data_IF_830515989948
#
_entry.id   IF_830515989948
#
_cell.length_a   1.000
_cell.length_b   1.000
_cell.length_c   1.000
_cell.angle_alpha   90.00
_cell.angle_beta   90.00
_cell.angle_gamma   90.00
#
_symmetry.space_group_name_H-M   'P 1'
#
loop_
_entity.id
_entity.type
_entity.pdbx_description
1 polymer ?
#
# COMPACT_ATOMS: atom_id res chain seq x y z
N UNK A 1 25.32 -23.12 -14.94
CA UNK A 1 25.14 -23.44 -15.47
C UNK A 1 24.97 -23.57 -16.57
N UNK A 2 24.90 -23.62 -17.94
CA UNK A 2 24.88 -23.62 -19.18
C UNK A 2 23.97 -24.99 -19.68
N UNK A 3 22.29 -24.76 -20.14
CA UNK A 3 21.80 -26.19 -21.01
C UNK A 3 21.43 -25.49 -22.29
N UNK A 4 21.68 -25.05 -23.54
CA UNK A 4 21.98 -25.03 -24.63
C UNK A 4 20.95 -26.52 -25.29
N UNK A 5 19.65 -26.57 -25.91
CA UNK A 5 18.88 -27.59 -26.44
C UNK A 5 18.28 -27.18 -27.69
N UNK A 6 18.47 -27.00 -28.53
CA UNK A 6 19.00 -27.81 -30.08
C UNK A 6 17.48 -27.82 -30.83
N UNK A 7 17.30 -27.38 -31.98
CA UNK A 7 16.64 -27.18 -32.57
C UNK A 7 15.93 -28.98 -33.66
N UNK A 8 14.94 -28.95 -34.49
CA UNK A 8 14.42 -29.68 -34.78
C UNK A 8 13.72 -28.98 -36.57
N UNK A 9 14.33 -29.08 -37.47
CA UNK A 9 13.86 -29.28 -38.92
C UNK A 9 13.32 -30.60 -39.63
N UNK A 10 12.15 -30.18 -40.08
CA UNK A 10 11.92 -31.44 -41.71
C UNK A 10 10.26 -30.54 -41.12
N UNK A 11 10.33 -30.07 -43.01
CA UNK A 11 10.86 -30.71 -44.28
C UNK A 11 9.44 -31.11 -44.92
N UNK A 12 8.86 -30.24 -45.65
CA UNK A 12 8.36 -30.88 -47.12
C UNK A 12 7.02 -30.97 -47.10
N UNK A 13 6.09 -30.10 -47.89
CA UNK A 13 5.82 -30.76 -49.74
C UNK A 13 4.58 -29.81 -50.07
N UNK A 14 5.13 -29.58 -51.64
CA UNK A 14 4.47 -28.64 -51.89
C UNK A 14 3.19 -29.71 -52.81
N UNK A 15 1.80 -28.73 -52.76
CA UNK A 15 0.82 -28.48 -53.19
C UNK A 15 -0.03 -27.49 -53.61
N UNK A 16 0.25 -27.31 -55.21
CA UNK A 16 -0.65 -25.84 -55.62
C UNK A 16 -2.53 -26.35 -55.84
N UNK A 17 -3.15 -25.24 -55.23
CA UNK A 17 -4.46 -24.92 -55.29
C UNK A 17 -4.81 -24.03 -56.58
N UNK A 18 -5.40 -24.64 -57.77
CA UNK A 18 -6.24 -23.72 -58.92
C UNK A 18 -6.51 -22.22 -57.62
N UNK A 19 -6.25 -21.38 -58.76
CA UNK A 19 -6.66 -19.98 -58.00
C UNK A 19 -8.08 -20.04 -58.58
N UNK A 20 -9.16 -19.90 -57.66
CA UNK A 20 -10.58 -18.64 -57.80
C UNK A 20 -10.53 -17.57 -57.72
N UNK A 21 -11.11 -16.34 -58.31
CA UNK A 21 -10.67 -15.43 -58.15
C UNK A 21 -12.64 -14.88 -57.11
N UNK A 22 -12.04 -14.54 -56.04
CA UNK A 22 -13.09 -14.47 -54.82
C UNK A 22 -13.19 -12.65 -55.38
N UNK A 23 -14.19 -12.88 -55.07
CA UNK A 23 -15.00 -10.86 -55.08
C UNK A 23 -14.35 -9.89 -54.13
N UNK A 24 -13.70 -8.94 -54.30
CA UNK A 24 -13.21 -8.36 -53.19
C UNK A 24 -14.27 -7.72 -52.49
N UNK A 25 -14.81 -8.19 -51.54
CA UNK A 25 -15.40 -7.63 -50.41
C UNK A 25 -14.32 -6.55 -49.84
N UNK A 26 -14.79 -5.51 -49.79
CA UNK A 26 -14.10 -4.03 -48.86
C UNK A 26 -14.50 -3.56 -47.57
N UNK A 27 -13.86 -4.97 -47.13
CA UNK A 27 -14.28 -4.60 -45.19
C UNK A 27 -13.50 -3.14 -44.98
N UNK A 28 -14.75 -2.08 -44.70
CA UNK A 28 -14.40 -1.19 -43.92
C UNK A 28 -13.57 -1.30 -42.87
N UNK A 29 -12.25 -1.35 -42.78
CA UNK A 29 -11.76 -1.23 -41.50
C UNK A 29 -12.43 -0.49 -40.26
N UNK A 30 -13.15 -1.15 -39.56
CA UNK A 30 -13.80 -0.26 -38.10
C UNK A 30 -12.23 -0.06 -37.60
N UNK A 31 -12.11 0.87 -37.63
CA UNK A 31 -10.90 1.79 -36.38
C UNK A 31 -11.70 1.30 -35.05
N UNK A 32 -10.63 0.75 -34.60
CA UNK A 32 -10.68 0.68 -32.90
C UNK A 32 -11.27 2.05 -32.33
N UNK A 33 -12.56 1.82 -32.14
CA UNK A 33 -12.96 3.10 -30.91
C UNK A 33 -12.01 2.64 -29.28
N UNK A 34 -11.12 3.28 -29.51
CA UNK A 34 -10.63 3.23 -27.97
C UNK A 34 -11.42 3.63 -27.42
N UNK A 35 -11.89 2.41 -26.76
CA UNK A 35 -13.25 2.71 -25.50
C UNK A 35 -12.16 3.14 -24.33
N UNK A 36 -12.74 4.88 -23.82
CA UNK A 36 -11.63 5.20 -22.93
C UNK A 36 -12.55 4.48 -21.79
N UNK A 37 -11.19 4.22 -21.21
CA UNK A 37 -11.38 3.22 -19.85
C UNK A 37 -12.04 4.17 -18.86
N UNK A 38 -13.22 4.10 -18.57
CA UNK A 38 -14.08 4.70 -17.51
C UNK A 38 -13.25 4.33 -16.47
N UNK A 39 -12.43 5.46 -15.47
CA UNK A 39 -11.90 5.05 -14.40
C UNK A 39 -12.77 4.97 -13.43
N UNK A 40 -12.93 3.41 -12.76
CA UNK A 40 -14.03 3.26 -11.90
C UNK A 40 -13.43 4.12 -10.88
N UNK A 41 -14.56 4.63 -10.40
CA UNK A 41 -14.41 5.74 -8.56
C UNK A 41 -14.53 4.51 -7.50
N UNK A 42 -13.46 4.57 -7.14
CA UNK A 42 -13.48 3.88 -5.81
C UNK A 42 -15.21 3.93 -5.23
N UNK A 43 -14.96 2.30 -4.49
CA UNK A 43 -16.40 2.28 -3.62
C UNK A 43 -16.52 2.79 -2.07
N UNK A 44 -15.08 3.54 -1.87
CA UNK A 44 -14.97 4.55 -1.00
C UNK A 44 -14.03 5.66 -1.08
N UNK A 45 -14.06 6.81 -0.75
CA UNK A 45 -12.91 8.02 -0.51
C UNK A 45 -12.81 8.19 1.09
N UNK A 46 -11.49 8.52 0.89
CA UNK A 46 -10.95 9.12 2.30
C UNK A 46 -11.02 10.25 2.29
N UNK A 47 -10.69 11.46 3.45
CA UNK A 47 -10.06 12.07 4.10
C UNK A 47 -9.28 11.73 5.21
N UNK A 48 -7.96 12.67 4.82
CA UNK A 48 -6.95 11.68 5.56
C UNK A 48 -6.30 13.17 6.31
N UNK A 49 -6.22 13.12 7.53
CA UNK A 49 -5.45 14.00 8.54
C UNK A 49 -4.02 13.32 9.05
N UNK A 50 -3.03 13.56 8.94
CA UNK A 50 -2.14 13.32 9.26
C UNK A 50 -1.18 14.93 9.88
N UNK A 51 -0.74 14.82 11.28
CA UNK A 51 0.31 15.60 12.38
C UNK A 51 1.36 14.86 12.77
N UNK A 52 2.72 15.06 12.43
CA UNK A 52 3.72 14.52 12.55
C UNK A 52 3.89 15.57 14.28
N UNK A 53 4.58 14.95 15.08
CA UNK A 53 5.34 15.48 15.89
C UNK A 53 6.09 16.87 15.24
N UNK A 54 6.66 18.27 15.93
CA UNK A 54 6.71 19.41 14.87
C UNK A 54 8.26 18.98 14.48
N UNK A 55 9.33 19.19 15.31
CA UNK A 55 10.84 19.22 15.14
C UNK A 55 11.30 17.96 15.83
N UNK A 56 12.39 17.52 15.50
CA UNK A 56 13.11 16.37 16.53
C UNK A 56 14.86 16.68 15.78
N UNK A 57 15.64 15.72 17.23
CA UNK A 57 16.62 15.84 16.57
C UNK A 57 17.72 14.56 16.24
N UNK A 58 18.43 14.48 15.84
CA UNK A 58 19.25 13.28 14.98
C UNK A 58 18.97 11.71 15.94
N UNK A 59 18.92 10.83 15.51
CA UNK A 59 18.31 9.77 16.54
C UNK A 59 17.19 10.02 17.40
N UNK A 60 16.69 10.44 17.24
CA UNK A 60 15.22 11.11 17.78
C UNK A 60 13.99 10.67 17.33
N UNK A 61 12.88 10.92 18.06
CA UNK A 61 11.47 10.27 17.55
C UNK A 61 10.99 10.87 17.21
N UNK A 62 10.14 10.33 15.87
CA UNK A 62 8.39 11.45 15.65
C UNK A 62 7.54 10.36 15.90
N UNK A 63 6.38 10.79 16.09
CA UNK A 63 5.36 10.55 16.44
C UNK A 63 4.21 11.24 15.56
N UNK A 64 3.25 10.19 14.78
CA UNK A 64 2.23 10.48 13.97
C UNK A 64 1.29 10.23 14.36
N UNK A 65 -0.15 10.97 14.37
CA UNK A 65 -1.03 10.74 14.23
C UNK A 65 -1.83 10.43 13.58
N UNK A 66 -2.20 9.62 12.85
CA UNK A 66 -2.96 9.60 11.30
C UNK A 66 -4.52 9.01 11.72
N UNK A 67 -5.59 9.98 11.11
CA UNK A 67 -6.81 9.99 10.96
C UNK A 67 -7.42 10.10 9.39
N UNK A 68 -8.52 8.73 9.49
CA UNK A 68 -9.10 8.82 7.94
C UNK A 68 -10.46 8.48 8.17
N UNK A 69 -10.95 9.67 7.73
CA UNK A 69 -12.06 9.39 7.51
C UNK A 69 -13.07 8.95 6.14
N UNK A 70 -13.93 7.99 6.35
CA UNK A 70 -14.43 7.19 5.33
C UNK A 70 -15.74 9.00 4.75
N UNK A 71 -15.45 9.28 3.19
CA UNK A 71 -16.47 9.98 2.91
C UNK A 71 -17.55 9.56 1.95
N UNK A 72 -17.49 7.95 1.99
CA UNK A 72 -18.06 7.25 1.24
C UNK A 72 -18.05 7.00 -0.48
N UNK A 73 -19.04 6.83 -1.30
CA UNK A 73 -20.17 6.34 -0.31
C UNK A 73 -20.94 5.57 0.25
N UNK A 74 -20.01 4.53 0.29
CA UNK A 74 -20.37 3.12 0.63
C UNK A 74 -19.25 2.60 2.13
N UNK A 75 -19.35 1.93 2.61
CA UNK A 75 -18.57 1.33 3.88
C UNK A 75 -17.16 1.17 3.39
N UNK A 76 -15.92 0.81 4.16
CA UNK A 76 -14.80 0.28 3.83
C UNK A 76 -14.67 -0.61 4.81
N UNK A 77 -14.61 -1.79 4.33
CA UNK A 77 -14.35 -3.32 4.93
C UNK A 77 -12.83 -3.76 4.52
N UNK A 78 -12.38 -3.47 3.42
CA UNK A 78 -11.15 -3.93 2.73
C UNK A 78 -9.79 -2.91 2.75
N UNK A 79 -9.32 -1.99 3.94
CA UNK A 79 -8.35 -0.90 4.18
C UNK A 79 -7.36 -1.26 4.93
N UNK A 80 -6.09 -0.35 4.55
CA UNK A 80 -5.15 -0.19 5.52
C UNK A 80 -4.88 1.20 6.01
N UNK A 81 -4.29 1.61 7.10
CA UNK A 81 -4.27 2.81 7.37
C UNK A 81 -2.50 2.98 7.90
N UNK A 82 -2.32 3.81 7.74
CA UNK A 82 0.07 3.86 7.63
C UNK A 82 0.47 4.37 6.77
N UNK A 83 1.19 3.57 5.90
CA UNK A 83 2.12 4.11 4.99
C UNK A 83 3.96 4.18 4.84
N UNK A 84 4.59 5.29 3.98
CA UNK A 84 5.69 5.09 3.92
C UNK A 84 6.22 6.00 4.99
N UNK A 85 6.68 5.38 5.79
CA UNK A 85 7.91 6.10 6.62
C UNK A 85 8.99 6.81 5.96
N UNK A 86 9.67 7.44 6.98
CA UNK A 86 11.13 8.31 6.66
C UNK A 86 12.17 7.27 6.21
N UNK A 87 12.96 8.10 4.95
CA UNK A 87 14.31 7.12 5.31
C UNK A 87 15.35 7.73 6.42
N UNK A 88 16.03 6.35 6.96
CA UNK A 88 16.94 6.49 7.77
C UNK A 88 16.23 6.22 9.75
N UNK A 89 14.99 5.21 9.10
CA UNK A 89 14.35 5.19 10.63
C UNK A 89 14.64 3.71 10.67
N UNK A 90 14.75 3.11 12.33
CA UNK A 90 15.36 2.11 12.75
C UNK A 90 14.34 1.27 12.69
N UNK A 91 14.19 -0.25 12.49
CA UNK A 91 13.28 -1.24 12.04
C UNK A 91 11.93 -2.02 13.30
N UNK A 92 12.16 -0.37 14.45
CA UNK A 92 11.17 -0.78 15.22
C UNK A 92 10.48 0.15 15.80
N UNK A 93 8.90 0.36 16.27
CA UNK A 93 8.32 1.37 16.65
C UNK A 93 7.20 1.14 17.18
N UNK A 94 6.99 1.79 18.06
CA UNK A 94 5.66 1.76 18.83
C UNK A 94 4.15 2.40 17.82
N UNK A 95 3.44 1.73 18.58
CA UNK A 95 1.90 2.43 17.88
C UNK A 95 0.59 1.98 18.98
N UNK A 96 -0.03 2.60 18.52
CA UNK A 96 -1.62 2.49 19.24
C UNK A 96 -2.70 2.44 18.31
N UNK A 97 -3.77 2.34 18.12
CA UNK A 97 -4.83 2.04 17.42
C UNK A 97 -6.58 1.03 18.07
N UNK A 98 -7.40 1.14 17.26
CA UNK A 98 -8.59 0.27 17.86
C UNK A 98 -8.13 -1.01 17.81
N UNK A 99 -8.86 -1.18 19.17
CA UNK A 99 -8.51 -3.30 19.63
C UNK A 99 -8.75 -4.06 18.38
N UNK A 100 -7.97 -5.08 18.14
CA UNK A 100 -7.65 -6.07 17.02
C UNK A 100 -7.06 -5.62 16.14
N UNK A 101 -6.29 -4.37 15.85
CA UNK A 101 -5.72 -3.84 14.86
C UNK A 101 -4.71 -4.81 14.67
N UNK A 102 -4.39 -5.44 13.66
CA UNK A 102 -2.95 -6.11 13.38
C UNK A 102 -2.14 -5.03 11.95
N UNK A 103 -0.61 -5.37 11.86
CA UNK A 103 0.49 -4.41 11.55
C UNK A 103 1.48 -5.06 11.00
N UNK A 104 1.70 -4.68 9.71
CA UNK A 104 3.08 -5.26 9.31
C UNK A 104 3.90 -4.63 9.14
N UNK A 105 5.31 -4.73 8.73
CA UNK A 105 6.16 -3.60 8.34
C UNK A 105 6.91 -4.24 7.32
N UNK A 106 7.20 -3.60 6.09
CA UNK A 106 7.98 -4.06 4.68
C UNK A 106 8.88 -2.88 4.44
N UNK A 107 10.02 -2.99 4.11
CA UNK A 107 11.10 -2.15 4.28
C UNK A 107 10.61 -0.85 4.88
N UNK A 108 9.86 0.11 3.84
CA UNK A 108 9.89 1.30 4.61
C UNK A 108 8.15 1.61 4.66
N UNK A 109 7.00 0.09 4.36
CA UNK A 109 5.75 0.47 4.15
C UNK A 109 5.58 0.19 5.98
N UNK A 110 4.79 0.52 6.74
CA UNK A 110 4.23 -0.03 7.54
C UNK A 110 2.56 0.44 7.65
N UNK A 111 2.10 -0.88 7.24
CA UNK A 111 0.81 -1.02 7.46
C UNK A 111 0.01 -1.43 8.39
N UNK A 112 -1.57 -1.15 8.63
CA UNK A 112 -2.19 -1.60 9.83
C UNK A 112 -3.81 -1.63 9.27
N UNK A 113 -4.44 -2.83 9.52
CA UNK A 113 -6.00 -2.75 9.25
C UNK A 113 -6.84 -3.43 10.80
N UNK A 114 -7.77 -3.64 10.64
CA UNK A 114 -8.47 -3.69 11.97
C UNK A 114 -9.78 -4.39 11.76
N UNK A 115 -10.27 -5.34 12.13
CA UNK A 115 -11.70 -6.35 12.19
C UNK A 115 -12.90 -5.53 11.99
N UNK A 116 -12.46 -4.19 11.96
CA UNK A 116 -13.19 -2.67 11.51
C UNK A 116 -13.87 -2.24 10.79
N UNK A 117 -14.86 -2.66 10.33
CA UNK A 117 -16.07 -2.07 8.96
C UNK A 117 -15.78 -0.72 9.09
N UNK A 118 -15.23 0.53 8.25
CA UNK A 118 -15.37 1.81 8.36
C UNK A 118 -16.63 2.20 7.49
N UNK A 119 -17.32 2.53 8.49
CA UNK A 119 -18.49 3.45 7.74
C UNK A 119 -18.43 4.84 7.02
N UNK A 120 -19.52 4.66 6.56
CA UNK A 120 -19.56 6.42 5.75
C UNK A 120 -19.45 6.82 6.91
N UNK A 121 -18.76 8.45 6.90
CA UNK A 121 -18.63 9.47 8.05
C UNK A 121 -18.11 9.06 9.30
N UNK A 122 -17.35 7.31 9.44
CA UNK A 122 -16.44 7.38 10.67
C UNK A 122 -14.96 7.51 10.20
N UNK A 123 -14.26 7.21 11.43
CA UNK A 123 -12.89 7.84 11.09
C UNK A 123 -12.25 6.58 11.96
N UNK A 124 -11.44 6.60 11.35
CA UNK A 124 -10.57 5.28 12.03
C UNK A 124 -9.14 6.13 12.50
N UNK A 125 -8.32 5.61 13.44
CA UNK A 125 -7.33 6.22 13.74
C UNK A 125 -6.18 5.52 13.83
N UNK A 126 -4.58 6.03 13.78
CA UNK A 126 -3.32 5.30 14.00
C UNK A 126 -2.74 6.10 14.35
N UNK A 127 -1.97 5.78 15.65
CA UNK A 127 -0.99 6.85 16.79
C UNK A 127 0.35 5.70 16.24
N UNK A 128 1.62 6.45 15.97
CA UNK A 128 2.51 5.82 15.54
C UNK A 128 4.00 6.56 16.27
N UNK A 129 5.02 6.02 16.81
CA UNK A 129 6.56 7.30 16.57
C UNK A 129 7.25 5.67 15.86
N UNK A 130 8.04 5.99 15.30
CA UNK A 130 9.33 5.87 14.73
C UNK A 130 10.40 6.69 15.44
N UNK A 131 11.97 5.50 15.53
CA UNK A 131 13.48 6.65 16.01
C UNK A 131 13.98 6.72 14.69
N UNK A 132 14.46 8.03 14.34
CA UNK A 132 15.48 7.99 13.68
C UNK A 132 16.82 7.66 13.82
N UNK A 133 17.77 6.91 13.31
CA UNK A 133 18.92 6.35 13.21
C UNK A 133 19.82 7.96 13.30
N UNK A 134 21.00 7.79 14.24
CA UNK A 134 21.85 8.92 14.52
C UNK A 134 22.34 9.79 13.41
N UNK A 135 22.65 8.69 12.44
CA UNK A 135 23.23 9.96 10.93
C UNK A 135 22.14 10.47 10.34
N UNK A 136 20.84 10.19 10.39
CA UNK A 136 19.55 10.96 9.85
C UNK A 136 19.48 12.83 9.82
N UNK A 137 19.57 13.10 8.29
CA UNK A 137 19.70 14.97 8.55
C UNK A 137 18.52 15.74 7.86
N UNK A 138 18.69 16.74 7.97
CA UNK A 138 17.51 17.17 6.87
C UNK A 138 16.15 17.41 7.20
N UNK A 139 15.03 16.85 6.25
CA UNK A 139 14.08 16.43 7.04
C UNK A 139 13.55 14.97 6.90
N UNK A 140 13.15 14.38 7.62
CA UNK A 140 12.29 13.40 7.64
C UNK A 140 10.66 13.55 7.06
N UNK A 141 10.33 12.95 5.99
CA UNK A 141 9.60 12.99 4.89
C UNK A 141 8.67 11.64 4.65
N UNK A 142 7.68 11.55 5.31
CA UNK A 142 6.65 10.56 5.51
C UNK A 142 5.31 10.36 4.59
N UNK A 143 5.12 9.54 3.88
CA UNK A 143 3.75 9.75 3.30
C UNK A 143 2.41 8.48 3.57
N UNK A 144 1.33 9.35 4.51
CA UNK A 144 0.75 8.72 5.14
C UNK A 144 -0.76 8.71 5.02
N UNK A 145 -1.41 7.45 5.11
CA UNK A 145 -3.12 7.82 5.18
C UNK A 145 -3.14 6.51 4.94
N UNK A 146 -4.29 6.43 3.84
CA UNK A 146 -5.04 4.89 3.55
C UNK A 146 -4.75 4.29 2.13
N UNK A 147 -4.44 2.75 2.63
CA UNK A 147 -5.22 2.02 1.09
C UNK A 147 -6.19 1.17 1.51
N UNK A 148 -6.91 1.23 0.19
CA UNK A 148 -8.15 0.08 0.02
C UNK A 148 -8.39 -0.32 -1.38
N UNK A 149 -8.61 -1.69 -1.41
CA UNK A 149 -9.65 -2.40 -2.62
C UNK A 149 -11.08 -2.30 -2.53
N UNK A 150 -11.49 -2.16 -3.38
CA UNK A 150 -12.66 -2.36 -3.66
C UNK A 150 -13.20 -3.84 -4.19
N UNK A 151 -13.32 -4.60 -3.15
CA UNK A 151 -13.75 -6.14 -3.04
C UNK A 151 -14.86 -5.92 -3.20
N UNK A 152 -15.51 -7.51 -3.80
CA UNK A 152 -16.95 -8.18 -3.61
C UNK A 152 -16.95 -8.43 -1.60
N UNK A 153 -17.94 -8.31 -1.64
CA UNK A 153 -18.68 -9.04 -0.29
C UNK A 153 -18.48 -10.30 -0.29
N UNK A 154 -17.22 -11.16 0.34
CA UNK A 154 -16.70 -12.35 0.72
C UNK A 154 -15.41 -12.89 0.15
N UNK A 155 -15.05 -11.41 -0.07
CA UNK A 155 -13.48 -11.10 -0.86
C UNK A 155 -12.48 -10.58 0.10
N UNK A 156 -12.92 -10.73 1.33
CA UNK A 156 -11.70 -9.67 2.34
C UNK A 156 -10.77 -10.47 3.08
N UNK A 157 -10.89 -11.45 2.88
CA UNK A 157 -9.55 -12.53 3.04
C UNK A 157 -9.21 -13.07 2.04
N UNK A 158 -9.07 -12.33 1.18
CA UNK A 158 -7.90 -12.53 -0.07
C UNK A 158 -6.83 -11.60 0.14
N UNK A 159 -5.67 -12.34 -0.11
CA UNK A 159 -4.48 -11.55 0.26
C UNK A 159 -4.65 -10.49 -0.55
N UNK A 160 -3.42 -9.40 -0.62
CA UNK A 160 -2.57 -8.54 -1.27
C UNK A 160 -2.16 -9.06 -3.07
N UNK A 161 -1.21 -9.89 -3.14
CA UNK A 161 -1.22 -10.47 -3.94
C UNK A 161 -2.02 -11.01 -4.69
N UNK A 162 -2.94 -11.76 -4.49
CA UNK A 162 -4.21 -12.32 -5.19
C UNK A 162 -4.92 -11.51 -5.82
N UNK A 163 -5.27 -10.30 -4.92
CA UNK A 163 -5.81 -9.34 -5.20
C UNK A 163 -5.18 -8.63 -6.59
N UNK A 164 -3.94 -8.60 -6.37
CA UNK A 164 -2.67 -8.37 -8.00
C UNK A 164 -3.34 -8.89 -9.04
N UNK A 165 -3.43 -10.52 -8.71
CA UNK A 165 -3.19 -11.34 -9.59
C UNK A 165 -4.71 -11.33 -10.25
N UNK A 166 -5.65 -10.92 -9.53
CA UNK A 166 -7.38 -11.02 -10.07
C UNK A 166 -7.18 -9.58 -10.23
N UNK A 167 -6.47 -8.39 -11.14
CA UNK A 167 -7.21 -7.30 -11.69
C UNK A 167 -7.22 -5.72 -10.67
N UNK A 168 -7.52 -6.68 -9.20
CA UNK A 168 -8.10 -6.02 -8.20
C UNK A 168 -7.33 -5.04 -8.58
N UNK A 169 -8.15 -3.67 -8.69
CA UNK A 169 -6.87 -2.04 -7.96
C UNK A 169 -7.20 -1.62 -6.68
N UNK A 170 -5.77 -1.38 -5.94
CA UNK A 170 -5.49 -0.94 -4.91
C UNK A 170 -6.37 0.74 -4.97
N UNK A 171 -6.46 1.57 -4.03
CA UNK A 171 -6.42 2.65 -4.22
C UNK A 171 -5.84 3.62 -3.16
N UNK A 172 -5.05 4.68 -3.07
CA UNK A 172 -4.06 4.94 -2.26
C UNK A 172 -4.50 6.20 -1.70
N UNK A 173 -5.04 7.14 -1.06
CA UNK A 173 -4.91 8.55 0.09
C UNK A 173 -3.64 8.66 0.38
N UNK A 174 -2.52 9.54 0.34
CA UNK A 174 -1.89 9.62 1.12
C UNK A 174 -1.59 10.56 1.26
N UNK A 175 -0.97 11.17 2.22
CA UNK A 175 -0.28 12.59 2.42
C UNK A 175 1.02 12.79 3.01
N UNK A 176 1.40 13.86 2.23
CA UNK A 176 2.94 14.07 2.13
C UNK A 176 3.01 14.70 3.72
N UNK A 177 4.14 14.25 4.91
CA UNK A 177 4.39 15.04 6.00
C UNK A 177 6.08 15.13 6.36
N UNK A 178 6.33 16.39 6.81
CA UNK A 178 7.30 16.53 6.88
C UNK A 178 7.80 16.73 8.54
N UNK A 179 9.19 16.54 9.20
CA UNK A 179 9.58 16.64 9.84
C UNK A 179 11.08 17.19 9.90
N UNK A 180 11.07 18.05 10.26
CA UNK A 180 12.52 18.97 10.71
C UNK A 180 13.39 18.44 11.29
N UNK A 181 14.54 17.96 11.10
CA UNK A 181 15.38 17.20 11.83
C UNK A 181 16.62 18.48 12.63
N UNK A 182 16.67 18.61 13.71
CA UNK A 182 17.78 19.50 14.03
C UNK A 182 18.43 19.62 14.30
N UNK A 183 20.20 20.50 14.34
CA UNK A 183 21.37 19.96 15.11
C UNK A 183 22.11 21.43 15.13
N UNK A 184 22.41 21.51 16.15
CA UNK A 184 22.48 20.72 17.69
C UNK A 184 21.14 20.64 18.30
N UNK A 185 20.53 19.68 19.31
CA UNK A 185 19.26 19.32 19.46
C UNK A 185 18.84 20.14 20.20
N UNK A 186 17.87 21.60 19.77
CA UNK A 186 17.14 22.25 20.67
C UNK A 186 16.34 20.75 22.34
N UNK A 187 16.53 22.03 23.27
CA UNK A 187 15.77 21.55 24.07
C UNK A 187 14.50 21.39 23.77
N UNK A 188 13.53 20.22 23.86
CA UNK A 188 11.71 20.02 23.85
C UNK A 188 11.52 21.20 24.40
N UNK A 189 10.86 22.27 23.87
CA UNK A 189 9.88 23.44 24.20
C UNK A 189 9.22 22.41 25.25
N UNK A 190 8.75 23.07 26.12
CA UNK A 190 8.31 22.47 27.21
C UNK A 190 6.80 21.65 26.61
N UNK A 191 6.36 20.37 27.24
CA UNK A 191 4.84 19.86 27.07
C UNK A 191 4.54 19.33 25.99
N UNK A 192 5.40 18.73 25.31
CA UNK A 192 4.12 17.84 24.05
C UNK A 192 4.82 16.27 24.41
N UNK A 193 4.56 15.79 25.44
CA UNK A 193 4.46 14.12 25.65
C UNK A 193 3.51 13.46 25.13
N UNK A 194 3.82 12.63 24.02
CA UNK A 194 2.84 12.03 22.93
C UNK A 194 2.32 11.01 24.21
N UNK A 195 0.97 10.23 24.07
CA UNK A 195 0.72 9.52 25.22
C UNK A 195 1.41 8.30 23.98
N UNK A 196 1.80 7.49 25.34
CA UNK A 196 2.58 6.45 25.18
C UNK A 196 2.02 5.05 24.67
N UNK A 197 2.54 4.60 23.14
CA UNK A 197 2.24 4.33 22.25
C UNK A 197 1.73 2.99 22.90
N UNK A 198 0.32 1.87 22.85
CA UNK A 198 -0.37 1.32 23.76
C UNK A 198 0.55 -0.31 23.16
N UNK A 199 1.36 -0.34 22.27
CA UNK A 199 2.10 -1.55 21.68
C UNK A 199 3.83 -1.32 20.87
N UNK A 200 4.30 -2.19 21.03
CA UNK A 200 5.56 -2.51 20.56
C UNK A 200 5.35 -3.09 19.34
N UNK A 201 5.81 -2.73 17.87
CA UNK A 201 5.86 -3.80 16.74
C UNK A 201 7.51 -3.95 16.53
N UNK A 202 7.86 -5.31 16.95
CA UNK A 202 9.02 -5.51 16.33
C UNK A 202 8.76 -6.67 15.02
N UNK A 203 8.89 -6.01 13.40
CA UNK A 203 8.74 -7.07 12.81
C UNK A 203 9.22 -8.53 13.12
N UNK A 204 8.75 -9.23 12.24
CA UNK A 204 9.18 -10.84 12.46
C UNK A 204 10.71 -10.83 11.50
N UNK A 205 11.47 -11.96 12.29
CA UNK A 205 12.63 -12.18 11.34
C UNK A 205 12.80 -12.33 10.66
N UNK A 206 11.44 -13.85 10.06
CA UNK A 206 11.03 -13.69 8.46
C UNK A 206 10.28 -13.57 8.02
N UNK A 207 9.97 -13.75 6.77
CA UNK A 207 8.26 -13.52 5.90
C UNK A 207 8.12 -15.50 6.54
N UNK A 208 8.87 -16.03 6.48
CA UNK A 208 8.15 -17.66 6.15
C UNK A 208 7.18 -18.36 7.71
N UNK A 209 7.12 -17.62 8.28
CA UNK A 209 6.36 -18.12 9.60
C UNK A 209 4.70 -17.20 8.94
N UNK A 210 4.32 -16.82 8.57
CA UNK A 210 3.19 -15.95 8.82
C UNK A 210 2.02 -17.12 8.07
N UNK A 211 2.77 -17.84 6.92
CA UNK A 211 1.80 -18.74 5.91
C UNK A 211 1.57 -20.30 6.64
N UNK A 212 2.34 -20.49 7.54
CA UNK A 212 2.17 -21.90 7.87
C UNK A 212 0.77 -22.39 8.91
N UNK A 213 0.18 -21.63 9.13
CA UNK A 213 -0.90 -21.50 9.91
C UNK A 213 -2.38 -21.05 9.26
N UNK A 214 -2.57 -21.36 8.28
CA UNK A 214 -3.95 -21.50 7.39
C UNK A 214 -4.32 -22.81 7.03
N UNK A 215 -3.56 -23.85 7.15
CA UNK A 215 -3.63 -25.05 6.83
C UNK A 215 -4.32 -26.34 7.86
N UNK A 216 -4.94 -26.16 9.10
CA UNK A 216 -5.71 -26.79 9.53
C UNK A 216 -6.78 -26.76 9.68
#
# INVERSE_FOLDING_TARGET
MRRSFSLFLAGGLAAAPLAVPAPASAAAAASPTTAAVARLKPYSSFKISVTPSGRTKRGGKITYYVRAKNLGPYYADYYWIGGQVPKGVVPTLRWGAAKGTKCTWEGRWFWCWGPLRLEKGKTDWLNFQVTLKKGTKGTATARLGVMSFDVDQGMENIDEEELKRLGIKGYYWLKKVNTKIVSPPRRPGRSWSPPPPVKTYNPPASHEESNKKKDT
#
